data_IF_342895231146
#
_entry.id   IF_342895231146
#
_cell.length_a   1.000
_cell.length_b   1.000
_cell.length_c   1.000
_cell.angle_alpha   90.00
_cell.angle_beta   90.00
_cell.angle_gamma   90.00
#
_symmetry.space_group_name_H-M   'P 1'
#
loop_
_entity.id
_entity.type
_entity.pdbx_description
1 polymer ?
#
# COMPACT_ATOMS: atom_id res chain seq x y z
N UNK A 1 1.35 -24.29 36.25
CA UNK A 1 0.20 -23.56 35.52
C UNK A 1 0.88 -23.73 33.88
N UNK A 2 0.87 -25.12 33.18
CA UNK A 2 1.30 -25.36 31.46
C UNK A 2 0.49 -24.83 30.68
N UNK A 3 0.78 -23.74 30.10
CA UNK A 3 0.42 -23.04 29.27
C UNK A 3 0.12 -23.69 27.52
N UNK A 4 -0.86 -23.44 26.82
CA UNK A 4 -0.97 -24.22 25.67
C UNK A 4 0.41 -24.13 24.84
N UNK A 5 0.44 -25.03 24.15
CA UNK A 5 1.96 -25.43 23.77
C UNK A 5 3.42 -25.14 24.14
N UNK A 6 3.38 -24.79 24.80
CA UNK A 6 4.93 -25.01 26.01
C UNK A 6 4.81 -23.30 25.69
N UNK A 7 3.72 -22.69 25.61
CA UNK A 7 3.80 -21.11 25.74
C UNK A 7 3.23 -20.57 27.16
N UNK A 8 3.97 -19.16 27.86
CA UNK A 8 3.16 -19.06 28.70
C UNK A 8 2.70 -17.53 28.53
N UNK A 9 1.83 -17.06 29.34
CA UNK A 9 1.07 -15.71 29.31
C UNK A 9 1.38 -14.83 29.99
N UNK A 10 2.42 -13.56 29.25
CA UNK A 10 2.51 -12.17 29.80
C UNK A 10 2.00 -11.56 29.56
N UNK A 11 1.15 -10.78 30.84
CA UNK A 11 0.67 -9.83 30.94
C UNK A 11 0.84 -8.74 32.10
N UNK A 12 0.38 -7.57 31.76
CA UNK A 12 0.41 -6.99 33.04
C UNK A 12 -0.44 -5.15 32.35
N UNK A 13 -0.54 -4.63 33.24
CA UNK A 13 -1.60 -3.19 33.54
C UNK A 13 -0.31 -2.21 33.14
N UNK A 14 -1.35 -1.58 31.91
CA UNK A 14 -0.84 -0.19 31.07
C UNK A 14 -1.52 0.74 31.08
N UNK A 15 -1.41 2.14 30.72
CA UNK A 15 -2.39 3.43 30.73
C UNK A 15 -3.14 2.83 29.76
N UNK A 16 -4.26 3.25 29.58
CA UNK A 16 -5.74 3.27 28.42
C UNK A 16 -4.93 3.74 26.95
N UNK A 17 -4.78 5.14 27.37
CA UNK A 17 -3.74 5.96 25.79
C UNK A 17 -2.99 5.10 25.07
N UNK A 18 -1.91 4.43 26.16
CA UNK A 18 -0.63 3.90 25.74
C UNK A 18 -1.10 2.33 25.37
N UNK A 19 -1.97 1.57 25.94
CA UNK A 19 -2.62 0.37 25.19
C UNK A 19 -3.40 0.94 23.80
N UNK A 20 -3.77 2.06 23.73
CA UNK A 20 -4.81 2.23 22.10
C UNK A 20 -3.47 2.36 21.29
N UNK A 21 -2.46 3.48 21.71
CA UNK A 21 -1.29 3.80 20.83
C UNK A 21 -0.93 2.71 19.75
N UNK A 22 -0.67 1.63 21.26
CA UNK A 22 -0.27 0.83 21.03
C UNK A 22 -0.71 -0.37 20.21
N UNK A 23 -2.04 -0.44 20.19
CA UNK A 23 -3.01 -1.24 19.65
C UNK A 23 -3.02 -0.90 17.97
N UNK A 24 -2.98 0.52 17.55
CA UNK A 24 -3.15 1.35 16.38
C UNK A 24 -1.72 1.33 15.87
N UNK A 25 -0.39 1.00 16.40
CA UNK A 25 0.25 0.48 15.49
C UNK A 25 0.78 -0.99 15.57
N UNK A 26 0.36 -1.43 16.26
CA UNK A 26 0.38 -2.70 15.73
C UNK A 26 -0.37 -3.35 15.04
N UNK A 27 -1.50 -2.55 14.45
CA UNK A 27 -2.70 -2.95 13.15
C UNK A 27 -2.13 -2.87 11.76
N UNK A 28 -1.17 -1.42 12.22
CA UNK A 28 -0.64 -1.12 10.55
C UNK A 28 0.50 -1.70 10.18
N UNK A 29 0.93 -2.59 11.14
CA UNK A 29 2.53 -3.42 10.80
C UNK A 29 2.62 -4.38 11.12
N UNK A 30 1.60 -5.04 12.11
CA UNK A 30 2.25 -6.42 12.60
C UNK A 30 1.19 -7.57 12.65
N UNK A 31 -0.12 -6.93 12.22
CA UNK A 31 -0.99 -7.99 12.09
C UNK A 31 -2.07 -8.20 13.88
N UNK A 32 -1.96 -7.53 14.57
CA UNK A 32 -2.51 -7.48 15.61
C UNK A 32 -1.67 -6.98 17.20
N UNK A 33 -1.94 -6.60 17.97
CA UNK A 33 -1.55 -6.24 19.27
C UNK A 33 -0.78 -7.32 20.22
N UNK A 34 -0.99 -8.73 20.11
CA UNK A 34 -0.71 -9.92 20.73
C UNK A 34 0.97 -10.22 19.99
N UNK A 35 1.02 -9.92 18.47
CA UNK A 35 2.26 -10.35 17.48
C UNK A 35 3.03 -9.14 17.71
N UNK A 36 2.66 -7.93 17.83
CA UNK A 36 3.50 -6.75 17.85
C UNK A 36 4.41 -6.95 19.32
N UNK A 37 3.31 -7.46 20.55
CA UNK A 37 3.77 -7.53 21.78
C UNK A 37 5.19 -8.76 21.69
N UNK A 38 4.68 -10.00 21.33
CA UNK A 38 5.52 -11.36 21.05
C UNK A 38 7.01 -10.48 20.62
N UNK A 39 7.12 -10.15 19.48
CA UNK A 39 7.72 -9.64 18.75
C UNK A 39 8.84 -8.59 19.82
N UNK A 40 8.23 -7.53 19.99
CA UNK A 40 8.89 -6.69 21.34
C UNK A 40 9.75 -7.59 22.48
N UNK A 41 9.25 -8.51 23.24
CA UNK A 41 9.41 -9.10 24.01
C UNK A 41 10.33 -9.69 23.39
N UNK A 42 10.11 -10.59 22.48
CA UNK A 42 11.78 -11.04 21.76
C UNK A 42 12.79 -10.48 21.21
N UNK A 43 12.92 -9.30 20.90
CA UNK A 43 13.80 -8.21 20.71
C UNK A 43 14.57 -7.51 21.93
N UNK A 44 13.87 -7.80 22.84
CA UNK A 44 14.36 -6.90 24.18
C UNK A 44 15.04 -8.34 24.89
N UNK A 45 14.94 -9.26 24.74
CA UNK A 45 15.47 -10.46 25.45
C UNK A 45 16.84 -11.16 24.28
N UNK A 46 16.46 -11.00 23.43
CA UNK A 46 17.81 -11.91 22.28
C UNK A 46 18.18 -10.39 21.26
N UNK A 47 17.72 -9.35 21.35
CA UNK A 47 18.36 -8.55 20.69
C UNK A 47 18.34 -8.29 19.04
N UNK A 48 17.74 -9.54 18.35
CA UNK A 48 17.35 -10.04 17.32
C UNK A 48 16.00 -9.51 16.32
N UNK A 49 15.88 -8.90 15.70
CA UNK A 49 14.17 -8.86 15.02
C UNK A 49 13.81 -9.90 15.30
N UNK A 50 12.60 -9.76 16.13
CA UNK A 50 11.88 -11.34 16.04
C UNK A 50 10.87 -11.78 15.16
N UNK A 51 10.69 -12.34 14.61
CA UNK A 51 9.82 -13.28 13.82
C UNK A 51 8.39 -12.46 13.25
N UNK A 52 8.56 -12.34 12.30
CA UNK A 52 7.13 -11.90 11.51
C UNK A 52 6.06 -12.39 12.00
N UNK A 53 4.87 -11.58 12.60
CA UNK A 53 3.89 -11.69 13.13
C UNK A 53 3.05 -13.14 12.02
N UNK A 54 2.08 -13.86 13.09
CA UNK A 54 1.58 -14.85 12.08
C UNK A 54 0.16 -14.50 12.50
N UNK A 55 -0.53 -13.74 11.46
CA UNK A 55 -1.40 -12.61 11.46
C UNK A 55 -2.66 -12.77 12.60
N UNK A 56 -3.19 -12.22 13.50
CA UNK A 56 -4.08 -12.46 14.41
C UNK A 56 -5.55 -11.72 14.09
N UNK A 57 -6.34 -12.85 13.65
CA UNK A 57 -7.87 -12.48 13.27
C UNK A 57 -8.66 -13.85 13.07
N UNK A 58 -9.75 -13.46 13.92
CA UNK A 58 -10.73 -14.51 12.70
C UNK A 58 -10.85 -14.50 11.50
N UNK A 59 -10.46 -14.70 10.40
CA UNK A 59 -9.84 -14.87 9.40
C UNK A 59 -10.25 -16.17 8.98
N UNK A 60 -11.48 -15.86 8.14
CA UNK A 60 -11.97 -17.48 7.06
C UNK A 60 -10.90 -18.22 6.40
N UNK A 61 -10.90 -19.31 6.98
CA UNK A 61 -9.42 -20.21 6.31
C UNK A 61 -10.08 -20.65 4.91
N UNK A 62 -8.84 -20.89 3.81
CA UNK A 62 -8.83 -21.23 2.59
C UNK A 62 -7.72 -22.32 2.81
N UNK A 63 -8.37 -23.25 3.01
CA UNK A 63 -6.93 -24.27 2.65
C UNK A 63 -6.94 -24.85 1.19
N UNK A 64 -5.56 -24.51 0.87
CA UNK A 64 -5.09 -25.26 -0.82
C UNK A 64 -4.79 -26.25 -0.68
N UNK A 65 -4.91 -26.96 -1.93
CA UNK A 65 -3.93 -28.32 -2.02
C UNK A 65 -3.15 -28.14 -3.14
N UNK A 66 -1.80 -28.61 -2.96
CA UNK A 66 -0.73 -28.52 -4.06
C UNK A 66 -0.51 -29.72 -4.01
N UNK A 67 0.16 -30.29 -5.02
CA UNK A 67 1.06 -31.16 -5.56
C UNK A 67 2.82 -30.84 -4.79
N UNK A 68 3.70 -31.88 -4.68
CA UNK A 68 4.82 -31.64 -4.28
C UNK A 68 5.66 -30.70 -4.93
N UNK A 69 5.72 -31.05 -5.96
CA UNK A 69 6.75 -29.83 -6.87
C UNK A 69 5.96 -28.31 -6.83
N UNK A 70 4.77 -28.14 -6.69
CA UNK A 70 4.15 -26.70 -6.36
C UNK A 70 3.77 -26.02 -4.89
N UNK A 71 4.44 -27.28 -4.08
CA UNK A 71 4.40 -26.61 -2.37
C UNK A 71 6.34 -26.16 -2.51
N UNK A 72 6.86 -26.92 -3.63
CA UNK A 72 8.65 -26.42 -3.54
C UNK A 72 8.45 -24.86 -3.97
N UNK A 73 7.71 -24.52 -5.25
CA UNK A 73 7.78 -23.31 -5.87
C UNK A 73 7.00 -22.33 -4.99
N UNK A 74 6.30 -22.31 -4.31
CA UNK A 74 6.14 -21.42 -3.43
C UNK A 74 6.52 -21.07 -2.49
N UNK A 75 7.38 -22.12 -1.99
CA UNK A 75 8.37 -21.81 -0.49
C UNK A 75 9.59 -20.95 -1.13
N UNK A 76 10.10 -21.57 -2.30
CA UNK A 76 10.97 -20.77 -2.87
C UNK A 76 11.27 -19.25 -3.13
N UNK A 77 9.65 -19.00 -3.89
CA UNK A 77 9.38 -17.60 -3.60
C UNK A 77 9.15 -17.33 -2.83
N UNK A 78 8.24 -17.66 -1.60
CA UNK A 78 8.18 -17.31 -0.21
C UNK A 78 9.66 -16.64 0.15
N UNK A 79 10.22 -17.32 0.48
CA UNK A 79 12.01 -17.21 0.55
C UNK A 79 12.38 -16.23 0.34
N UNK A 80 12.67 -16.37 -1.39
CA UNK A 80 12.77 -14.97 -1.93
C UNK A 80 12.38 -13.95 -1.33
N UNK A 81 11.03 -13.70 -1.12
CA UNK A 81 10.25 -12.34 -0.39
C UNK A 81 10.95 -12.06 0.83
N UNK A 82 11.45 -13.08 1.50
CA UNK A 82 11.34 -12.90 3.19
C UNK A 82 10.23 -13.00 3.75
N UNK A 83 9.35 -13.99 3.38
CA UNK A 83 7.79 -14.53 3.55
C UNK A 83 7.72 -15.88 4.11
N UNK A 84 6.42 -16.18 4.43
CA UNK A 84 6.25 -17.18 5.06
C UNK A 84 5.59 -17.73 3.10
N UNK A 85 5.22 -19.08 3.01
CA UNK A 85 4.53 -19.57 1.52
C UNK A 85 2.74 -19.24 1.81
N UNK A 86 2.33 -19.15 3.22
CA UNK A 86 0.82 -18.61 3.49
C UNK A 86 0.89 -17.32 3.24
N UNK A 87 1.73 -16.87 3.94
CA UNK A 87 2.02 -15.37 3.98
C UNK A 87 1.56 -14.63 2.47
N UNK A 88 2.80 -15.57 1.53
CA UNK A 88 3.15 -15.19 0.63
C UNK A 88 1.78 -15.10 -0.35
N UNK A 89 0.92 -16.51 -0.20
CA UNK A 89 -0.19 -17.12 -1.10
C UNK A 89 -1.21 -16.22 -1.14
N UNK A 90 -1.24 -15.28 0.38
CA UNK A 90 -2.16 -14.80 0.97
C UNK A 90 -2.24 -13.18 0.19
N UNK A 91 -0.48 -12.77 0.35
CA UNK A 91 -0.58 -11.78 -0.20
C UNK A 91 -0.52 -11.17 -1.97
N UNK A 92 -0.15 -12.38 -2.81
CA UNK A 92 -0.83 -12.46 -3.79
C UNK A 92 -2.54 -12.74 -4.20
N UNK A 93 -3.37 -13.25 -3.71
CA UNK A 93 -4.32 -13.24 -3.75
C UNK A 93 -5.10 -12.06 -3.40
N UNK A 94 -4.56 -10.98 -1.86
CA UNK A 94 -5.00 -9.95 -2.02
C UNK A 94 -4.63 -9.20 -2.92
N UNK A 95 -3.52 -9.10 -3.63
CA UNK A 95 -2.94 -8.09 -4.48
C UNK A 95 -3.87 -8.24 -6.34
N UNK A 96 -4.32 -9.44 -6.07
CA UNK A 96 -4.91 -9.75 -7.50
C UNK A 96 -6.76 -9.56 -7.12
N UNK A 97 -7.06 -9.79 -5.85
CA UNK A 97 -8.48 -9.14 -5.81
C UNK A 97 -8.68 -8.18 -5.61
N UNK A 98 -7.80 -7.14 -5.41
CA UNK A 98 -7.74 -5.56 -5.19
C UNK A 98 -7.26 -4.83 -6.20
N UNK A 99 -6.62 -5.65 -7.11
CA UNK A 99 -6.01 -4.59 -8.22
C UNK A 99 -5.02 -3.95 -7.99
N UNK A 100 -4.65 -3.67 -6.67
CA UNK A 100 -3.65 -3.12 -5.90
C UNK A 100 -2.63 -3.35 -5.22
N UNK A 101 -1.41 -2.87 -5.59
CA UNK A 101 0.34 -3.57 -5.61
C UNK A 101 0.47 -3.21 -4.15
N UNK A 102 1.04 -4.04 -3.45
CA UNK A 102 1.41 -3.90 -1.67
C UNK A 102 2.65 -3.36 -1.86
N UNK A 103 3.03 -2.54 -1.03
CA UNK A 103 4.33 -1.91 -0.33
C UNK A 103 5.06 -1.85 0.51
N UNK A 104 6.06 -2.65 0.10
CA UNK A 104 7.47 -2.51 1.08
C UNK A 104 7.17 -1.01 1.97
N UNK A 105 8.62 -1.46 3.23
CA UNK A 105 8.76 -0.11 3.98
C UNK A 105 9.56 0.62 2.98
N UNK A 106 10.88 0.07 2.51
CA UNK A 106 11.51 0.50 1.74
C UNK A 106 11.16 1.41 0.23
N UNK A 107 10.06 0.65 -0.15
CA UNK A 107 9.29 1.55 -1.26
C UNK A 107 8.24 2.72 -0.97
N UNK A 108 7.66 2.45 0.50
CA UNK A 108 7.11 3.45 0.81
C UNK A 108 8.09 5.17 0.98
N UNK A 109 9.01 4.71 1.52
CA UNK A 109 9.93 5.95 1.89
C UNK A 109 10.53 6.16 0.80
N UNK A 110 10.75 5.53 -0.12
CA UNK A 110 11.09 6.09 -1.68
C UNK A 110 10.36 6.69 -2.34
N UNK A 111 8.37 6.31 -2.47
CA UNK A 111 7.23 7.11 -2.59
C UNK A 111 7.41 8.31 -1.96
N UNK A 112 7.63 8.51 -0.74
CA UNK A 112 7.88 9.71 0.50
C UNK A 112 8.61 10.27 -0.49
N UNK A 113 9.77 9.66 -0.77
CA UNK A 113 10.97 10.79 -0.98
C UNK A 113 10.54 11.62 -2.33
N UNK A 114 9.90 10.98 -3.40
CA UNK A 114 9.41 11.20 -4.92
C UNK A 114 8.23 12.19 -4.33
N UNK A 115 7.47 12.19 -3.54
CA UNK A 115 6.19 13.02 -3.73
C UNK A 115 7.03 14.11 -2.55
N UNK A 116 8.23 14.17 -2.00
CA UNK A 116 8.72 15.56 -1.47
C UNK A 116 9.06 15.87 -2.46
N UNK A 117 10.24 15.77 -3.52
CA UNK A 117 10.41 16.49 -4.80
C UNK A 117 9.73 16.84 -5.59
N UNK A 118 8.52 16.29 -5.58
CA UNK A 118 7.27 16.92 -6.86
C UNK A 118 6.92 17.97 -5.81
N UNK A 119 6.50 17.88 -4.49
CA UNK A 119 5.86 19.20 -3.53
C UNK A 119 6.82 20.29 -4.06
N UNK A 120 8.11 19.72 -3.91
CA UNK A 120 8.93 21.38 -3.96
C UNK A 120 8.65 21.74 -5.40
N UNK A 121 8.96 21.12 -6.43
CA UNK A 121 9.23 21.45 -7.69
C UNK A 121 7.40 22.38 -7.71
N UNK A 122 6.53 22.07 -7.49
CA UNK A 122 5.49 22.57 -7.03
C UNK A 122 5.01 23.90 -6.59
N UNK A 123 5.58 23.86 -5.21
CA UNK A 123 5.87 25.38 -4.82
C UNK A 123 7.00 25.95 -5.31
N UNK A 124 7.39 25.70 -6.40
CA UNK A 124 8.52 26.52 -6.86
C UNK A 124 7.60 27.48 -8.64
N UNK A 125 6.83 25.96 -8.86
CA UNK A 125 5.69 26.69 -9.80
C UNK A 125 5.02 27.79 -9.62
N UNK A 126 4.15 27.49 -8.35
CA UNK A 126 3.27 28.18 -7.62
C UNK A 126 3.85 29.88 -7.28
N UNK A 127 5.72 29.89 -7.19
CA UNK A 127 6.08 31.09 -6.87
C UNK A 127 6.43 31.48 -7.91
N UNK A 128 6.17 30.89 -9.56
CA UNK A 128 6.61 31.57 -10.70
C UNK A 128 4.99 32.05 -11.14
N UNK A 129 3.94 31.15 -10.70
CA UNK A 129 2.45 31.92 -11.18
C UNK A 129 2.51 33.15 -10.56
N UNK A 130 2.84 33.16 -8.98
CA UNK A 130 2.50 34.09 -7.97
C UNK A 130 3.39 35.23 -9.05
N UNK A 131 4.44 35.25 -9.04
CA UNK A 131 5.30 36.78 -9.72
C UNK A 131 4.99 36.86 -11.12
N UNK A 132 4.81 36.37 -11.88
CA UNK A 132 3.69 36.28 -13.47
C UNK A 132 2.61 37.45 -12.90
N UNK A 133 1.65 36.63 -12.31
CA UNK A 133 0.12 37.68 -11.89
C UNK A 133 0.59 38.60 -11.30
N UNK A 134 1.63 38.93 -10.40
CA UNK A 134 2.22 40.27 -9.96
C UNK A 134 2.72 41.27 -11.08
N UNK A 135 3.30 40.50 -11.90
CA UNK A 135 3.85 41.00 -13.03
C UNK A 135 2.72 41.74 -14.03
N UNK A 136 1.70 41.30 -14.16
CA UNK A 136 0.43 41.44 -15.17
C UNK A 136 -0.18 42.82 -14.28
N UNK A 137 -0.52 42.61 -13.08
CA UNK A 137 -0.96 43.77 -12.57
C UNK A 137 -0.09 44.82 -12.24
N UNK A 138 1.36 44.82 -12.49
CA UNK A 138 2.19 46.01 -12.41
C UNK A 138 2.93 46.30 -13.46
N UNK A 139 2.81 45.47 -14.59
CA UNK A 139 3.36 45.98 -16.21
C UNK A 139 4.59 45.49 -15.95
N UNK A 140 5.27 44.95 -14.81
CA UNK A 140 6.68 45.05 -14.78
C UNK A 140 7.15 43.28 -15.05
N UNK A 141 7.54 43.24 -15.80
CA UNK A 141 7.57 41.37 -16.29
C UNK A 141 9.28 41.19 -15.95
N UNK A 142 9.75 40.05 -14.70
CA UNK A 142 10.66 39.60 -14.33
C UNK A 142 11.49 38.95 -15.44
N UNK A 143 12.82 38.98 -15.94
CA UNK A 143 13.46 38.43 -16.74
C UNK A 143 13.55 37.02 -16.32
N UNK A 144 14.16 36.06 -16.99
CA UNK A 144 13.44 34.88 -17.69
C UNK A 144 12.85 33.95 -16.71
N UNK A 145 11.65 34.30 -16.65
CA UNK A 145 10.34 33.90 -15.84
C UNK A 145 9.72 32.27 -16.61
N UNK A 146 10.23 32.47 -18.29
CA UNK A 146 9.72 31.89 -19.29
C UNK A 146 10.66 30.47 -18.92
N UNK A 147 11.84 30.69 -18.42
CA UNK A 147 13.10 30.15 -18.66
C UNK A 147 12.73 28.93 -17.15
N UNK A 148 12.62 29.64 -16.28
CA UNK A 148 12.06 29.10 -15.36
C UNK A 148 11.13 27.67 -15.03
N UNK A 149 9.88 28.30 -15.60
CA UNK A 149 8.51 27.54 -15.76
C UNK A 149 8.88 26.83 -16.68
N UNK A 150 9.39 26.57 -17.98
CA UNK A 150 10.12 25.40 -18.19
C UNK A 150 10.94 24.00 -17.84
N UNK A 151 11.86 24.58 -17.29
CA UNK A 151 12.81 24.28 -16.36
C UNK A 151 12.25 23.26 -15.15
N UNK A 152 11.09 23.77 -14.56
CA UNK A 152 10.27 23.49 -13.69
C UNK A 152 9.32 22.39 -13.99
N UNK A 153 8.91 22.79 -15.56
CA UNK A 153 7.85 21.34 -16.02
C UNK A 153 8.73 20.23 -16.52
N UNK A 154 10.04 20.63 -16.57
CA UNK A 154 11.08 19.40 -17.58
C UNK A 154 11.20 18.41 -16.21
N UNK A 155 11.30 19.03 -14.86
CA UNK A 155 11.39 18.41 -13.94
C UNK A 155 10.41 17.66 -13.09
N UNK A 156 9.35 17.69 -13.29
CA UNK A 156 8.30 17.18 -12.92
C UNK A 156 7.89 16.21 -13.87
N UNK A 157 8.15 16.24 -15.36
CA UNK A 157 8.40 15.41 -16.26
C UNK A 157 9.04 14.21 -15.88
N UNK A 158 10.04 14.32 -15.75
CA UNK A 158 11.17 13.50 -14.92
C UNK A 158 10.68 12.57 -13.87
N UNK A 159 10.26 13.65 -12.88
CA UNK A 159 9.75 13.07 -11.20
C UNK A 159 8.58 11.94 -11.64
N UNK A 160 7.55 12.44 -12.47
CA UNK A 160 6.71 11.54 -13.01
C UNK A 160 6.95 9.99 -13.36
N UNK A 161 7.93 10.25 -14.49
CA UNK A 161 8.46 9.32 -14.87
C UNK A 161 9.53 8.06 -14.20
N UNK A 162 9.72 8.60 -13.06
CA UNK A 162 11.03 7.69 -12.19
C UNK A 162 8.84 7.11 -10.98
N UNK A 163 8.24 7.99 -10.81
CA UNK A 163 7.54 7.60 -10.10
C UNK A 163 6.69 6.43 -10.89
N UNK A 164 6.00 6.10 -12.25
CA UNK A 164 5.90 5.02 -13.03
C UNK A 164 6.52 3.91 -13.10
N UNK A 165 7.86 4.48 -13.22
CA UNK A 165 9.00 3.23 -13.12
C UNK A 165 9.18 2.29 -12.08
N UNK A 166 9.18 3.19 -10.75
CA UNK A 166 8.77 2.32 -9.12
C UNK A 166 7.59 1.78 -9.01
N UNK A 167 6.33 2.19 -9.96
CA UNK A 167 4.97 1.84 -9.85
C UNK A 167 5.32 0.54 -10.63
N UNK A 168 5.35 0.28 -11.92
CA UNK A 168 5.77 -0.79 -12.96
C UNK A 168 6.26 -1.91 -12.81
N UNK A 169 7.59 -1.46 -12.09
CA UNK A 169 8.15 -2.24 -11.20
C UNK A 169 7.45 -3.18 -9.88
N UNK A 170 6.62 -2.41 -9.08
CA UNK A 170 6.12 -2.91 -8.39
C UNK A 170 4.85 -4.15 -8.77
N UNK A 171 3.72 -3.59 -10.18
CA UNK A 171 3.37 -4.36 -11.11
C UNK A 171 4.28 -5.86 -11.77
N UNK A 172 5.24 -5.31 -12.23
CA UNK A 172 5.62 -6.91 -12.57
C UNK A 172 6.36 -7.58 -11.45
N UNK A 173 6.65 -7.13 -10.57
CA UNK A 173 6.55 -8.22 -9.32
C UNK A 173 5.68 -8.66 -8.59
N UNK A 174 4.27 -8.33 -8.67
CA UNK A 174 3.11 -8.76 -8.41
C UNK A 174 2.17 -9.66 -9.40
N UNK A 175 2.84 -9.08 -11.06
CA UNK A 175 2.11 -9.97 -11.86
C UNK A 175 0.96 -9.39 -12.51
N UNK A 176 1.22 -8.23 -12.26
CA UNK A 176 -0.36 -7.65 -12.25
C UNK A 176 -0.51 -7.21 -13.82
N UNK A 177 -1.83 -6.60 -14.35
CA UNK A 177 -2.32 -6.66 -16.04
C UNK A 177 -1.51 -5.21 -16.38
N UNK A 178 -0.95 -5.12 -17.46
CA UNK A 178 -0.42 -3.90 -18.26
C UNK A 178 -1.51 -2.97 -18.12
N UNK A 179 -2.81 -3.22 -18.48
CA UNK A 179 -4.18 -2.25 -18.72
C UNK A 179 -4.46 -0.91 -16.74
N UNK A 180 -3.56 -2.15 -16.02
CA UNK A 180 -4.09 -1.46 -14.44
C UNK A 180 -2.73 -0.33 -13.97
N UNK A 181 -1.45 -0.53 -15.51
CA UNK A 181 -0.16 0.12 -14.58
C UNK A 181 -0.62 1.55 -15.12
N UNK A 182 -0.01 2.71 -14.16
CA UNK A 182 -0.14 3.98 -14.27
C UNK A 182 0.58 4.63 -15.06
N UNK A 183 -0.32 5.48 -15.98
CA UNK A 183 0.35 5.85 -17.28
C UNK A 183 0.87 7.90 -16.57
N UNK A 184 1.59 8.28 -16.82
CA UNK A 184 2.18 9.26 -17.38
C UNK A 184 1.54 10.44 -18.58
N UNK A 185 1.08 9.35 -19.42
CA UNK A 185 0.25 10.48 -20.71
C UNK A 185 -1.03 11.45 -20.01
N UNK A 186 -0.94 12.48 -20.74
CA UNK A 186 -1.49 13.43 -20.53
C UNK A 186 -3.06 13.11 -20.57
N UNK A 187 -3.98 13.61 -19.29
CA UNK A 187 -5.20 12.82 -19.95
C UNK A 187 -5.47 11.72 -19.18
N UNK A 188 -4.14 11.02 -18.64
CA UNK A 188 -4.75 9.79 -17.84
C UNK A 188 -5.45 9.41 -16.86
N UNK A 189 -4.71 10.70 -15.40
CA UNK A 189 -5.68 10.30 -13.82
C UNK A 189 -7.24 10.95 -14.41
N UNK A 190 -7.30 12.00 -15.67
CA UNK A 190 -8.66 12.25 -15.70
C UNK A 190 -9.83 11.16 -16.00
N UNK A 191 -8.92 10.52 -16.93
CA UNK A 191 -9.66 9.14 -17.78
C UNK A 191 -10.14 8.01 -16.88
N UNK A 192 -8.96 8.00 -15.84
CA UNK A 192 -8.49 7.19 -14.91
C UNK A 192 -10.19 7.16 -13.86
N UNK A 193 -10.19 8.75 -13.24
CA UNK A 193 -11.08 8.82 -12.62
C UNK A 193 -12.14 8.77 -13.07
N UNK A 194 -12.58 9.18 -14.08
CA UNK A 194 -13.75 9.19 -14.97
C UNK A 194 -14.00 7.63 -15.11
N UNK A 195 -13.40 6.66 -15.42
CA UNK A 195 -13.75 4.96 -14.88
C UNK A 195 -13.88 4.61 -13.62
N UNK A 196 -12.94 4.64 -13.00
CA UNK A 196 -13.58 4.96 -11.11
C UNK A 196 -15.03 5.63 -10.69
N UNK A 197 -14.94 6.58 -10.89
CA UNK A 197 -16.56 7.30 -10.75
C UNK A 197 -17.48 6.36 -11.57
N UNK A 198 -17.62 5.79 -12.95
CA UNK A 198 -18.24 5.42 -13.71
C UNK A 198 -18.19 3.58 -13.21
N UNK A 199 -17.47 3.33 -12.37
CA UNK A 199 -17.67 1.93 -11.90
C UNK A 199 -18.55 1.96 -10.54
N UNK A 200 -17.78 2.88 -9.65
CA UNK A 200 -18.87 3.19 -8.58
C UNK A 200 -20.00 3.28 -8.39
N UNK A 201 -20.35 4.61 -10.11
CA UNK A 201 -21.96 4.06 -9.72
C UNK A 201 -22.55 3.05 -10.56
N UNK A 202 -21.74 2.14 -11.33
CA UNK A 202 -22.50 0.41 -11.76
C UNK A 202 -22.76 -0.21 -10.31
N UNK A 203 -21.73 -0.17 -9.09
CA UNK A 203 -22.05 -1.03 -7.91
C UNK A 203 -23.10 0.05 -7.30
N UNK A 204 -22.89 0.92 -7.19
CA UNK A 204 -24.31 1.83 -6.52
C UNK A 204 -25.96 1.04 -7.34
N UNK A 205 -25.92 0.90 -8.44
CA UNK A 205 -27.09 0.80 -9.02
C UNK A 205 -26.97 -0.96 -9.42
N UNK A 206 -26.44 -1.68 -8.63
CA UNK A 206 -26.84 -2.83 -8.81
C UNK A 206 -27.75 -3.32 -8.05
N UNK A 207 -28.95 -4.39 -8.26
CA UNK A 207 -29.94 -4.44 -7.93
C UNK A 207 -29.37 -5.72 -7.12
N UNK A 208 -30.34 -4.98 -5.39
CA UNK A 208 -29.54 -5.74 -3.98
C UNK A 208 -30.64 -7.24 -4.32
N UNK A 209 -29.60 -8.43 -4.93
CA UNK A 209 -30.21 -10.00 -4.87
C UNK A 209 -30.65 -10.28 -3.65
N UNK A 210 -32.08 -10.30 -3.58
CA UNK A 210 -32.58 -10.88 -2.34
C UNK A 210 -32.32 -12.46 -2.50
N UNK A 211 -31.81 -13.00 -1.35
CA UNK A 211 -31.81 -14.25 -1.56
C UNK A 211 -33.62 -14.96 -0.81
N UNK A 212 -33.41 -15.83 -1.79
CA UNK A 212 -35.05 -16.55 -2.22
C UNK A 212 -35.21 -17.36 -1.10
N UNK A 213 -35.62 -16.85 -0.01
CA UNK A 213 -36.32 -17.53 1.22
C UNK A 213 -36.96 -19.18 0.72
N UNK A 214 -35.63 -20.23 0.75
CA UNK A 214 -36.64 -21.43 1.10
C UNK A 214 -37.62 -21.61 1.74
N UNK A 215 -38.28 -22.35 0.46
CA UNK A 215 -40.09 -22.78 1.01
C UNK A 215 -39.53 -23.83 1.48
N UNK A 216 -39.46 -24.06 3.08
CA UNK A 216 -40.06 -25.57 3.32
C UNK A 216 -41.39 -26.09 2.77
N UNK A 217 -41.81 -26.80 2.00
CA UNK A 217 -42.77 -27.77 1.77
C UNK A 217 -42.45 -29.07 1.86
N UNK A 218 -42.85 -29.79 2.14
CA UNK A 218 -42.84 -31.26 2.78
C UNK A 218 -41.99 -31.92 3.76
#
# INVERSE_FOLDING_TARGET
MSGRNGQELLSTWVPADLAAAFKAQARSIEGGASAALRRLVFEATTGEPGPAPKGAGSAAQVGVRLKAAERAALAEAALSHGTSPANWLRSLALVHLVRQPQWNAAEIEELRSLFREVRAIGNNVNQIAHALNIAVQTGQYPPYQGAAAREAAELVRYEMRRIVAVMSGNFDYWGLPDEDRPSTALGAAERESVRVSAAEGARKRRPRRRLARFSKDE
#
